data_IF_367793696386
#
_entry.id   IF_367793696386
#
_cell.length_a   1.000
_cell.length_b   1.000
_cell.length_c   1.000
_cell.angle_alpha   90.00
_cell.angle_beta   90.00
_cell.angle_gamma   90.00
#
_symmetry.space_group_name_H-M   'P 1'
#
loop_
_entity.id
_entity.type
_entity.pdbx_description
1 polymer ?
#
# COMPACT_ATOMS: atom_id res chain seq x y z
N UNK A 1 -0.06 -4.35 -27.51
CA UNK A 1 -0.79 -3.16 -27.25
C UNK A 1 0.38 -1.89 -26.66
N UNK A 2 1.50 -2.73 -25.51
CA UNK A 2 2.50 -1.77 -25.11
C UNK A 2 3.96 -1.63 -25.64
N UNK A 3 4.04 -2.44 -26.75
CA UNK A 3 5.11 -1.83 -27.55
C UNK A 3 4.40 -0.53 -28.49
N UNK A 4 3.25 -0.87 -29.18
CA UNK A 4 2.77 0.89 -29.63
C UNK A 4 2.80 1.85 -29.37
N UNK A 5 1.65 1.88 -27.77
CA UNK A 5 1.99 2.90 -26.86
C UNK A 5 3.39 3.67 -26.64
N UNK A 6 4.76 2.70 -26.35
CA UNK A 6 6.21 3.21 -26.45
C UNK A 6 6.21 3.89 -27.89
N UNK A 7 6.15 3.52 -29.24
CA UNK A 7 6.08 4.03 -30.15
C UNK A 7 5.47 5.58 -30.30
N UNK A 8 4.59 6.07 -29.52
CA UNK A 8 3.74 7.05 -29.48
C UNK A 8 2.39 7.03 -30.39
N UNK A 9 2.51 5.48 -30.91
CA UNK A 9 1.44 5.14 -31.87
C UNK A 9 -0.06 4.83 -31.12
N UNK A 10 -0.36 5.96 -30.00
CA UNK A 10 -1.87 5.88 -29.28
C UNK A 10 -3.25 5.01 -30.11
N UNK A 11 -3.65 5.70 -31.17
CA UNK A 11 -4.41 5.42 -31.69
C UNK A 11 -4.80 4.12 -32.07
N UNK A 12 -3.52 3.45 -32.64
CA UNK A 12 -3.10 1.92 -33.77
C UNK A 12 -3.17 1.16 -32.20
N UNK A 13 -2.67 1.64 -31.14
CA UNK A 13 -2.93 0.63 -29.98
C UNK A 13 -4.30 0.74 -29.30
N UNK A 14 -5.21 1.03 -29.45
CA UNK A 14 -6.46 1.14 -29.09
C UNK A 14 -7.11 -0.08 -29.91
N UNK A 15 -6.88 -0.49 -31.25
CA UNK A 15 -6.89 -1.60 -32.07
C UNK A 15 -6.91 -2.89 -31.18
N UNK A 16 -5.58 -3.75 -30.90
CA UNK A 16 -5.14 -5.07 -30.32
C UNK A 16 -6.32 -4.82 -28.83
N UNK A 17 -6.63 -3.77 -28.49
CA UNK A 17 -7.29 -3.89 -27.21
C UNK A 17 -8.52 -4.38 -27.57
N UNK A 18 -9.59 -3.46 -28.60
CA UNK A 18 -10.48 -4.17 -29.01
C UNK A 18 -10.80 -5.57 -29.22
N UNK A 19 -9.12 -5.99 -30.05
CA UNK A 19 -9.39 -7.47 -30.32
C UNK A 19 -9.19 -8.33 -29.21
N UNK A 20 -8.16 -7.99 -28.11
CA UNK A 20 -8.21 -8.16 -26.81
C UNK A 20 -9.62 -8.22 -26.33
N UNK A 21 -10.16 -7.11 -26.09
CA UNK A 21 -11.89 -7.22 -25.49
C UNK A 21 -12.75 -8.45 -25.77
N UNK A 22 -12.77 -8.85 -27.24
CA UNK A 22 -13.65 -10.27 -27.52
C UNK A 22 -13.08 -11.27 -26.98
N UNK A 23 -12.07 -11.63 -26.59
CA UNK A 23 -11.24 -13.11 -26.36
C UNK A 23 -11.83 -13.29 -24.82
N UNK A 24 -11.80 -14.96 -25.19
CA UNK A 24 -11.91 -15.05 -23.66
C UNK A 24 -11.36 -15.53 -22.63
N UNK A 25 -10.21 -14.85 -22.28
CA UNK A 25 -9.37 -14.68 -21.69
C UNK A 25 -9.24 -13.48 -21.49
N UNK A 26 -10.19 -12.61 -21.51
CA UNK A 26 -9.81 -11.06 -21.64
C UNK A 26 -10.60 -10.79 -20.10
N UNK A 27 -9.73 -10.06 -19.51
CA UNK A 27 -10.81 -9.49 -18.32
C UNK A 27 -10.71 -8.03 -18.09
N UNK A 28 -11.53 -6.84 -17.46
CA UNK A 28 -11.29 -5.47 -17.36
C UNK A 28 -9.87 -5.15 -16.45
N UNK A 29 -8.82 -5.01 -16.51
CA UNK A 29 -8.08 -5.08 -15.67
C UNK A 29 -8.00 -3.40 -15.63
N UNK A 30 -7.98 -3.00 -14.14
CA UNK A 30 -7.91 -1.04 -13.85
C UNK A 30 -5.88 -0.59 -14.99
N UNK A 31 -5.21 -1.52 -14.54
CA UNK A 31 -3.38 -1.01 -14.85
C UNK A 31 -3.48 -1.14 -16.71
N UNK A 32 -4.34 -2.34 -17.15
CA UNK A 32 -4.16 -1.69 -18.38
C UNK A 32 -5.21 -0.74 -18.75
N UNK A 33 -5.76 0.12 -18.22
CA UNK A 33 -6.59 1.29 -18.69
C UNK A 33 -5.80 2.50 -18.29
N UNK A 34 -5.13 2.38 -16.97
CA UNK A 34 -4.21 3.09 -16.63
C UNK A 34 -2.91 3.59 -17.37
N UNK A 35 -1.87 2.39 -18.52
CA UNK A 35 -1.36 2.43 -19.28
C UNK A 35 -2.07 2.91 -20.42
N UNK A 36 -3.05 2.55 -20.96
CA UNK A 36 -3.59 4.12 -22.56
C UNK A 36 -3.91 5.44 -21.60
N UNK A 37 -4.31 5.77 -20.66
CA UNK A 37 -4.66 7.06 -19.98
C UNK A 37 -2.92 7.60 -20.00
N UNK A 38 -2.06 6.86 -19.55
CA UNK A 38 -0.87 7.54 -19.50
C UNK A 38 0.08 7.54 -20.49
N UNK A 39 -0.25 7.01 -21.65
CA UNK A 39 0.17 7.61 -23.25
C UNK A 39 -0.52 7.65 -23.83
N UNK A 40 -1.90 8.32 -23.60
CA UNK A 40 -2.50 9.36 -24.29
C UNK A 40 -1.90 10.64 -24.64
N UNK A 41 -2.04 11.09 -25.91
CA UNK A 41 -1.45 12.74 -25.84
C UNK A 41 -2.22 14.11 -25.56
N UNK A 42 -1.82 14.60 -25.22
CA UNK A 42 -1.98 16.14 -24.18
C UNK A 42 -2.82 16.55 -25.01
N UNK A 43 -2.74 16.96 -26.57
CA UNK A 43 -3.21 17.95 -27.07
C UNK A 43 -3.73 18.21 -28.56
N UNK A 44 -4.88 16.67 -28.41
CA UNK A 44 -5.41 16.09 -29.55
C UNK A 44 -6.98 16.63 -29.63
N UNK A 45 -7.85 17.29 -29.77
CA UNK A 45 -9.33 18.11 -29.28
C UNK A 45 -10.35 16.26 -29.11
N UNK A 46 -9.94 15.16 -30.50
CA UNK A 46 -10.38 13.85 -30.46
C UNK A 46 -10.10 12.86 -29.14
N UNK A 47 -8.18 13.11 -28.35
CA UNK A 47 -7.97 12.16 -27.37
C UNK A 47 -8.66 12.35 -26.10
N UNK A 48 -9.12 13.30 -25.65
CA UNK A 48 -10.31 13.68 -24.82
C UNK A 48 -11.34 12.39 -24.66
N UNK A 49 -12.35 12.83 -25.92
CA UNK A 49 -13.03 12.07 -26.02
C UNK A 49 -12.84 10.60 -26.20
N UNK A 50 -11.95 10.33 -26.64
CA UNK A 50 -11.80 8.85 -27.00
C UNK A 50 -10.97 8.26 -25.62
N UNK A 51 -10.42 8.37 -24.54
CA UNK A 51 -10.00 8.53 -23.11
C UNK A 51 -11.99 8.35 -22.23
N UNK A 52 -12.76 9.40 -22.31
CA UNK A 52 -13.64 9.45 -22.13
C UNK A 52 -14.41 8.07 -22.53
N UNK A 53 -14.90 7.62 -23.57
CA UNK A 53 -14.69 6.30 -24.31
C UNK A 53 -14.69 5.24 -23.78
N UNK A 54 -13.46 4.99 -23.74
CA UNK A 54 -12.57 3.55 -23.06
C UNK A 54 -12.61 3.90 -22.03
N UNK A 55 -12.77 4.46 -21.04
CA UNK A 55 -13.26 4.64 -19.41
C UNK A 55 -14.47 4.12 -19.17
N UNK A 56 -15.67 4.72 -20.21
CA UNK A 56 -16.90 4.28 -20.05
C UNK A 56 -16.85 2.61 -20.51
N UNK A 57 -16.45 2.25 -22.00
CA UNK A 57 -16.54 0.76 -21.58
C UNK A 57 -15.62 -0.06 -21.09
N UNK A 58 -14.84 0.16 -19.95
CA UNK A 58 -14.40 -0.41 -18.76
C UNK A 58 -15.17 -0.67 -17.99
N UNK A 59 -16.09 0.78 -17.35
CA UNK A 59 -17.18 0.37 -16.46
C UNK A 59 -17.74 -0.68 -16.94
N UNK A 60 -18.12 -0.37 -18.01
CA UNK A 60 -19.74 -1.54 -18.41
C UNK A 60 -19.02 -2.77 -18.69
N UNK A 61 -18.05 -2.96 -19.64
CA UNK A 61 -17.59 -4.29 -19.12
C UNK A 61 -17.19 -4.89 -17.77
N UNK A 62 -16.96 -4.32 -16.87
CA UNK A 62 -16.75 -4.87 -15.54
C UNK A 62 -18.22 -4.97 -14.76
N UNK A 63 -18.93 -3.95 -15.11
CA UNK A 63 -20.32 -4.17 -14.66
C UNK A 63 -21.17 -5.73 -15.21
N UNK A 64 -20.69 -5.61 -16.26
CA UNK A 64 -21.34 -7.02 -17.24
C UNK A 64 -20.41 -8.69 -16.33
N UNK A 65 -19.39 -8.23 -16.26
CA UNK A 65 -18.11 -9.39 -15.73
C UNK A 65 -18.58 -9.74 -13.99
N UNK A 66 -19.51 -9.03 -13.85
CA UNK A 66 -19.81 -9.47 -12.13
C UNK A 66 -19.41 -8.63 -10.97
N UNK A 67 -18.36 -7.36 -11.46
CA UNK A 67 -17.45 -6.51 -10.25
C UNK A 67 -16.12 -7.24 -10.29
N UNK A 68 -15.80 -6.36 -9.18
CA UNK A 68 -14.45 -7.17 -8.34
C UNK A 68 -14.89 -8.56 -7.43
N UNK A 69 -14.08 -9.26 -8.14
CA UNK A 69 -13.10 -10.50 -7.29
C UNK A 69 -12.70 -9.66 -6.32
N UNK A 70 -12.95 -9.26 -5.33
CA UNK A 70 -12.64 -7.79 -4.35
C UNK A 70 -10.63 -8.26 -3.64
N UNK A 71 -9.86 -8.48 -4.69
CA UNK A 71 -8.33 -8.82 -4.28
C UNK A 71 -7.94 -7.32 -4.04
N UNK A 72 -7.50 -7.14 -2.30
CA UNK A 72 -6.83 -5.72 -2.63
C UNK A 72 -5.88 -5.20 -3.01
N UNK A 73 -5.20 -5.88 -4.28
CA UNK A 73 -4.64 -5.49 -5.66
C UNK A 73 -5.55 -4.43 -6.19
N UNK A 74 -6.34 -4.89 -6.47
CA UNK A 74 -7.50 -4.35 -7.42
C UNK A 74 -7.47 -3.15 -6.82
N UNK A 75 -8.12 -2.69 -6.18
CA UNK A 75 -8.06 -1.35 -5.06
C UNK A 75 -7.30 -0.73 -5.66
N UNK A 76 -6.10 -1.13 -5.54
CA UNK A 76 -5.02 0.01 -5.88
C UNK A 76 -4.41 -0.08 -6.88
N UNK A 77 -4.92 -0.95 -8.44
CA UNK A 77 -5.01 -0.34 -9.34
C UNK A 77 -6.08 0.53 -9.96
N UNK A 78 -7.23 0.71 -9.63
CA UNK A 78 -8.12 0.90 -9.72
C UNK A 78 -7.96 2.86 -9.38
N UNK A 79 -7.53 3.14 -8.34
CA UNK A 79 -7.06 4.04 -7.18
C UNK A 79 -5.97 4.61 -8.15
N UNK A 80 -5.20 4.38 -8.95
CA UNK A 80 -3.78 4.41 -9.69
C UNK A 80 -4.16 4.70 -11.57
N UNK A 81 -5.28 4.29 -11.77
CA UNK A 81 -6.43 4.92 -12.93
C UNK A 81 -6.83 6.34 -12.34
N UNK A 82 -8.01 6.07 -11.29
CA UNK A 82 -8.38 7.38 -10.87
C UNK A 82 -7.22 8.92 -10.84
N UNK A 83 -6.18 8.98 -10.50
CA UNK A 83 -4.68 9.20 -10.53
C UNK A 83 -4.36 9.62 -11.38
N UNK A 84 -4.42 8.72 -12.25
CA UNK A 84 -3.89 8.90 -13.71
C UNK A 84 -4.63 9.65 -14.72
N UNK A 85 -6.30 9.71 -14.61
CA UNK A 85 -7.39 10.69 -15.03
C UNK A 85 -6.94 11.78 -15.35
N UNK A 86 -6.52 12.18 -13.68
CA UNK A 86 -7.07 13.44 -12.84
C UNK A 86 -5.59 14.09 -13.81
N UNK A 87 -4.65 13.65 -13.51
CA UNK A 87 -3.33 13.94 -14.17
C UNK A 87 -3.41 14.49 -15.70
N UNK A 88 -3.89 13.57 -16.60
CA UNK A 88 -4.38 13.53 -17.56
C UNK A 88 -5.62 14.86 -17.88
N UNK A 89 -5.83 15.64 -17.19
CA UNK A 89 -7.23 16.66 -16.64
C UNK A 89 -8.58 16.28 -17.51
N UNK A 90 -8.76 14.56 -17.81
CA UNK A 90 -9.76 14.33 -17.61
C UNK A 90 -10.83 13.89 -16.30
N UNK A 91 -11.53 15.04 -16.19
CA UNK A 91 -12.02 15.34 -14.85
C UNK A 91 -13.10 14.15 -15.09
N UNK A 92 -13.90 14.24 -16.26
CA UNK A 92 -15.45 13.67 -16.27
C UNK A 92 -14.87 12.13 -16.17
N UNK A 93 -14.39 11.67 -16.77
CA UNK A 93 -13.63 10.42 -16.70
C UNK A 93 -12.83 9.53 -15.27
N UNK A 94 -12.16 10.74 -14.45
CA UNK A 94 -11.87 10.01 -13.15
C UNK A 94 -13.01 10.60 -12.11
N UNK A 95 -13.88 11.18 -12.52
CA UNK A 95 -15.58 11.07 -11.96
C UNK A 95 -16.12 10.21 -11.90
N UNK A 96 -16.23 9.49 -13.10
CA UNK A 96 -17.51 8.58 -13.59
C UNK A 96 -16.71 6.94 -12.63
N UNK A 97 -15.21 7.18 -12.67
CA UNK A 97 -14.69 5.87 -12.22
C UNK A 97 -14.66 5.80 -10.92
N UNK A 98 -14.88 7.58 -9.95
CA UNK A 98 -14.73 7.36 -8.54
C UNK A 98 -16.35 7.28 -8.61
N UNK A 99 -17.22 7.68 -9.24
CA UNK A 99 -18.77 7.85 -9.11
C UNK A 99 -19.34 6.24 -8.92
N UNK A 100 -18.77 5.54 -9.92
CA UNK A 100 -19.31 3.61 -10.09
C UNK A 100 -18.73 3.24 -9.19
N UNK A 101 -17.27 3.13 -8.65
CA UNK A 101 -16.69 2.53 -8.03
C UNK A 101 -16.71 2.63 -6.47
N UNK A 102 -16.29 4.05 -6.16
CA UNK A 102 -16.68 4.32 -4.33
C UNK A 102 -17.88 4.50 -4.14
N UNK A 103 -18.65 5.18 -4.89
CA UNK A 103 -20.22 5.79 -4.29
C UNK A 103 -21.31 4.96 -4.42
N UNK A 104 -20.96 3.81 -5.68
CA UNK A 104 -22.62 3.25 -6.31
C UNK A 104 -21.67 1.99 -6.00
N UNK A 105 -20.40 1.32 -6.17
CA UNK A 105 -19.72 0.27 -5.74
C UNK A 105 -19.78 -0.50 -4.87
N UNK A 106 -19.58 0.46 -3.71
CA UNK A 106 -18.99 0.11 -2.17
C UNK A 106 -17.85 0.10 -2.47
N UNK A 107 -16.60 0.00 -3.19
CA UNK A 107 -15.47 -0.14 -2.74
C UNK A 107 -15.07 0.77 -1.94
N UNK A 108 -14.11 0.05 -0.87
CA UNK A 108 -13.59 0.88 0.16
C UNK A 108 -11.97 1.71 -0.23
N UNK A 109 -11.85 2.62 -0.20
CA UNK A 109 -10.81 3.39 -1.16
C UNK A 109 -10.50 3.95 0.75
N UNK A 110 -8.99 4.43 -0.06
CA UNK A 110 -8.29 5.19 1.21
C UNK A 110 -8.70 6.84 1.21
N UNK A 111 -7.95 7.45 2.49
CA UNK A 111 -8.02 8.76 2.81
C UNK A 111 -7.22 9.34 1.30
N UNK A 112 -6.40 9.06 1.07
CA UNK A 112 -5.87 9.28 0.04
C UNK A 112 -6.16 9.63 -1.60
N UNK A 113 -7.39 8.80 -1.48
CA UNK A 113 -8.11 9.18 -2.99
C UNK A 113 -8.83 10.03 -2.85
N UNK A 114 -10.11 10.29 -1.54
CA UNK A 114 -10.87 11.18 -1.69
C UNK A 114 -10.17 12.85 -2.22
N UNK A 115 -8.89 13.10 -1.25
CA UNK A 115 -8.12 13.92 -1.18
C UNK A 115 -7.28 14.37 -2.96
N UNK A 116 -6.84 13.31 -3.79
CA UNK A 116 -6.81 13.26 -4.91
C UNK A 116 -8.16 13.61 -5.60
N UNK A 117 -8.99 13.30 -5.24
CA UNK A 117 -9.93 13.62 -6.39
C UNK A 117 -11.19 14.92 -6.19
N UNK A 118 -10.82 15.29 -4.81
CA UNK A 118 -11.40 16.61 -4.08
C UNK A 118 -9.97 17.85 -4.71
N UNK A 119 -9.14 17.59 -4.66
CA UNK A 119 -8.37 18.46 -5.27
C UNK A 119 -8.37 18.49 -6.72
N UNK A 120 -8.15 17.35 -7.48
CA UNK A 120 -8.12 17.35 -8.76
C UNK A 120 -9.44 17.73 -9.20
N UNK A 121 -10.70 17.82 -9.17
CA UNK A 121 -11.87 18.30 -9.58
C UNK A 121 -12.01 19.77 -9.04
N UNK A 122 -11.59 20.52 -8.21
CA UNK A 122 -11.67 22.07 -7.96
C UNK A 122 -10.79 22.20 -8.71
N UNK A 123 -9.10 22.01 -9.29
CA UNK A 123 -8.02 22.54 -10.49
C UNK A 123 -8.97 22.17 -11.65
N UNK A 124 -9.44 21.48 -11.74
CA UNK A 124 -10.35 20.94 -13.23
C UNK A 124 -12.00 21.99 -13.04
N UNK A 125 -11.87 22.48 -12.36
CA UNK A 125 -12.91 23.31 -12.51
C UNK A 125 -14.26 22.54 -11.99
N UNK A 126 -14.36 21.23 -11.64
CA UNK A 126 -15.51 20.62 -11.60
C UNK A 126 -15.90 20.64 -9.94
N UNK A 127 -15.95 21.89 -9.56
CA UNK A 127 -17.14 22.21 -7.74
C UNK A 127 -18.35 21.80 -7.52
N UNK A 128 -18.54 21.12 -8.33
CA UNK A 128 -20.11 20.20 -7.62
C UNK A 128 -19.61 18.68 -7.28
N UNK A 129 -18.65 18.51 -7.98
CA UNK A 129 -18.02 17.32 -7.84
C UNK A 129 -16.93 16.91 -7.18
N UNK A 130 -16.15 18.20 -6.37
CA UNK A 130 -15.21 18.32 -5.77
C UNK A 130 -16.09 18.12 -4.33
N UNK A 131 -17.14 18.86 -3.96
CA UNK A 131 -17.90 19.07 -2.89
C UNK A 131 -18.29 18.03 -2.55
N UNK A 132 -19.03 17.18 -3.41
CA UNK A 132 -19.47 15.25 -3.05
C UNK A 132 -18.40 14.53 -2.58
N UNK A 133 -17.48 14.67 -3.32
CA UNK A 133 -15.86 13.90 -3.30
C UNK A 133 -15.62 14.54 -1.23
N UNK A 134 -15.80 15.32 -1.16
CA UNK A 134 -15.46 16.07 0.39
C UNK A 134 -16.23 15.88 1.56
N UNK A 135 -18.13 15.59 1.04
CA UNK A 135 -19.04 15.00 1.69
C UNK A 135 -18.55 13.36 1.56
N UNK A 136 -18.28 12.99 0.86
CA UNK A 136 -18.10 11.26 0.92
C UNK A 136 -16.54 11.27 1.93
N UNK A 137 -15.73 11.96 2.10
CA UNK A 137 -14.81 12.20 2.63
C UNK A 137 -15.03 11.98 4.40
N UNK A 138 -15.56 12.96 4.27
CA UNK A 138 -16.18 13.37 5.90
C UNK A 138 -17.01 12.11 6.60
N UNK A 139 -17.98 11.67 5.75
CA UNK A 139 -18.47 9.94 5.88
C UNK A 139 -17.46 9.30 6.41
N UNK A 140 -16.36 8.95 5.10
CA UNK A 140 -15.91 7.78 5.51
C UNK A 140 -14.66 8.31 7.00
N UNK A 141 -14.35 9.64 7.19
CA UNK A 141 -13.57 10.42 8.44
C UNK A 141 -14.30 9.78 9.54
N UNK A 142 -15.98 10.16 10.12
CA UNK A 142 -16.59 9.80 10.74
C UNK A 142 -16.62 8.29 11.22
N UNK A 143 -16.56 7.39 9.86
CA UNK A 143 -16.70 5.99 10.48
C UNK A 143 -15.22 5.43 10.87
N UNK A 144 -14.51 5.92 10.32
CA UNK A 144 -12.49 5.73 10.55
C UNK A 144 -12.36 6.36 11.80
N UNK A 145 -12.64 7.58 12.42
CA UNK A 145 -12.07 7.78 13.22
C UNK A 145 -13.43 7.63 14.09
N UNK A 146 -12.75 7.02 15.71
CA UNK A 146 -14.02 6.95 16.85
C UNK A 146 -14.38 8.51 17.63
N UNK A 147 -15.78 8.86 17.74
CA UNK A 147 -16.08 9.86 18.14
C UNK A 147 -14.85 10.04 19.64
N UNK A 148 -14.37 11.64 19.55
CA UNK A 148 -13.55 11.45 21.03
C UNK A 148 -14.18 11.41 22.48
N UNK A 149 -16.26 11.17 22.51
CA UNK A 149 -16.37 10.67 23.30
C UNK A 149 -16.89 9.56 23.54
N UNK A 150 -16.66 8.53 22.56
CA UNK A 150 -16.29 6.92 22.83
C UNK A 150 -14.88 6.25 23.49
N UNK A 151 -14.09 7.22 23.12
CA UNK A 151 -12.34 7.20 23.85
C UNK A 151 -12.71 7.89 25.10
N UNK A 152 -13.38 8.36 25.31
CA UNK A 152 -13.13 8.90 27.22
C UNK A 152 -14.14 8.57 27.83
N UNK A 153 -15.05 7.36 27.37
CA UNK A 153 -15.95 6.89 27.81
C UNK A 153 -15.56 5.10 27.94
N UNK A 154 -14.40 4.66 27.27
CA UNK A 154 -13.79 3.47 27.27
C UNK A 154 -13.01 3.75 28.31
N UNK A 155 -11.87 5.33 28.10
CA UNK A 155 -11.06 4.97 29.35
C UNK A 155 -11.84 5.43 30.35
N UNK A 156 -13.15 5.89 30.94
CA UNK A 156 -13.97 6.04 32.04
C UNK A 156 -14.22 4.75 32.63
N UNK A 157 -14.31 3.81 31.61
CA UNK A 157 -15.30 2.93 31.96
C UNK A 157 -13.58 1.46 32.69
N UNK A 158 -12.73 1.76 32.19
CA UNK A 158 -11.39 1.07 32.49
C UNK A 158 -11.31 1.02 34.29
N UNK A 159 -10.83 -0.22 34.98
CA UNK A 159 -11.68 -0.47 36.49
C UNK A 159 -9.71 0.23 36.63
N UNK A 160 -9.48 0.84 37.97
CA UNK A 160 -8.66 0.86 38.34
C UNK A 160 -7.11 -0.39 38.71
N UNK A 161 -5.99 -0.40 38.33
CA UNK A 161 -5.12 -1.72 38.32
C UNK A 161 -5.51 -1.90 39.60
N UNK A 162 -5.06 -3.32 39.92
CA UNK A 162 -4.68 -3.81 41.40
C UNK A 162 -3.66 -3.46 42.01
N UNK A 163 -3.72 -3.17 43.19
CA UNK A 163 -2.55 -2.56 44.06
C UNK A 163 -1.62 -4.13 44.11
N UNK A 164 -0.45 -3.50 43.78
CA UNK A 164 0.99 -4.68 43.59
C UNK A 164 0.99 -5.30 44.84
N UNK A 165 1.59 -6.50 44.89
CA UNK A 165 1.71 -7.60 45.96
C UNK A 165 2.77 -7.11 46.94
N UNK A 166 2.83 -7.22 47.91
CA UNK A 166 3.57 -7.10 49.07
C UNK A 166 4.71 -7.52 49.00
N UNK A 167 6.05 -7.19 49.10
CA UNK A 167 7.26 -7.61 48.79
C UNK A 167 7.68 -9.24 49.67
N UNK A 168 8.21 -10.37 49.12
CA UNK A 168 8.67 -11.08 49.74
C UNK A 168 9.26 -10.75 50.89
N UNK A 169 9.05 -11.36 52.11
CA UNK A 169 10.32 -11.51 53.40
C UNK A 169 11.94 -11.99 52.87
N UNK A 170 12.82 -11.44 53.05
CA UNK A 170 14.23 -11.59 52.72
C UNK A 170 14.96 -12.29 53.95
N UNK A 171 14.88 -13.94 53.67
CA UNK A 171 15.76 -14.81 54.77
C UNK A 171 17.41 -14.41 54.15
N UNK A 172 18.06 -14.59 55.23
CA UNK A 172 19.28 -13.95 55.65
C UNK A 172 20.10 -15.10 55.68
N UNK A 173 21.59 -15.20 54.48
CA UNK A 173 22.67 -15.97 54.86
C UNK A 173 22.27 -17.56 54.80
N UNK A 174 23.37 -18.63 54.31
CA UNK A 174 24.82 -18.65 54.40
C UNK A 174 25.60 -19.71 53.18
N UNK A 175 26.51 -19.31 52.79
CA UNK A 175 27.60 -19.63 52.62
C UNK A 175 27.52 -21.22 51.87
N UNK A 176 28.57 -21.65 50.75
CA UNK A 176 29.30 -22.00 49.93
C UNK A 176 29.05 -24.02 49.89
N UNK A 177 29.27 -24.03 48.82
CA UNK A 177 30.79 -25.25 48.16
C UNK A 177 29.81 -25.71 46.74
N UNK A 178 30.85 -25.80 46.23
CA UNK A 178 31.43 -27.06 45.04
C UNK A 178 30.54 -28.06 44.72
N UNK A 179 30.47 -28.43 43.82
CA UNK A 179 30.88 -29.32 42.95
C UNK A 179 30.03 -30.31 41.94
N UNK A 180 30.69 -30.14 40.27
CA UNK A 180 30.42 -31.24 39.21
C UNK A 180 29.22 -31.03 38.30
N UNK A 181 29.19 -31.30 37.93
CA UNK A 181 28.64 -32.27 36.22
C UNK A 181 28.55 -33.38 36.50
N UNK A 182 27.83 -34.41 35.94
CA UNK A 182 28.28 -34.92 34.49
C UNK A 182 26.96 -35.08 34.01
N UNK A 183 27.20 -35.24 32.59
CA UNK A 183 26.25 -35.73 31.58
C UNK A 183 26.20 -37.36 31.56
N UNK A 184 24.91 -37.87 31.08
CA UNK A 184 24.86 -39.08 30.58
C UNK A 184 23.46 -38.92 29.87
N UNK A 185 23.44 -39.56 28.70
CA UNK A 185 22.72 -39.76 27.02
C UNK A 185 21.55 -41.31 27.93
N UNK A 186 20.43 -41.50 27.25
CA UNK A 186 20.50 -42.96 25.67
C UNK A 186 18.75 -43.13 26.56
N UNK A 187 18.31 -43.25 25.21
CA UNK A 187 17.15 -44.48 24.80
C UNK A 187 16.33 -44.93 25.74
N UNK A 188 15.31 -46.15 25.16
CA UNK A 188 14.40 -46.29 24.42
C UNK A 188 14.11 -47.44 25.01
N UNK A 189 12.36 -47.69 24.03
CA UNK A 189 11.42 -49.33 23.90
C UNK A 189 10.89 -49.19 24.70
N UNK A 190 10.06 -50.43 25.01
CA UNK A 190 8.90 -50.56 24.17
C UNK A 190 7.75 -51.35 24.90
N UNK A 191 6.68 -52.00 24.35
CA UNK A 191 5.96 -52.64 24.87
C UNK A 191 4.36 -51.90 25.39
N UNK A 192 3.30 -51.83 24.57
CA UNK A 192 2.50 -53.20 24.01
C UNK A 192 1.54 -53.39 24.98
N UNK A 193 0.14 -53.16 24.34
CA UNK A 193 -1.16 -54.39 24.81
C UNK A 193 -2.95 -53.80 24.96
N UNK A 194 -3.23 -54.20 23.90
CA UNK A 194 -4.56 -54.50 23.87
C UNK A 194 -5.47 -53.40 23.12
N UNK A 195 -6.37 -54.16 21.86
CA UNK A 195 -7.18 -53.26 21.49
C UNK A 195 -8.74 -53.74 22.08
N UNK A 196 -9.50 -52.90 21.63
CA UNK A 196 -11.10 -53.12 21.02
C UNK A 196 -11.51 -52.05 20.58
N UNK A 197 -11.83 -52.61 19.29
CA UNK A 197 -12.76 -51.57 18.33
C UNK A 197 -14.34 -51.48 18.81
N UNK A 198 -14.62 -50.66 18.79
CA UNK A 198 -16.08 -50.07 18.43
C UNK A 198 -16.23 -49.16 17.75
N UNK A 199 -16.94 -49.38 16.54
CA UNK A 199 -17.44 -48.33 15.01
C UNK A 199 -18.58 -47.89 15.73
N UNK A 200 -18.65 -46.72 16.19
CA UNK A 200 -19.77 -46.04 16.08
C UNK A 200 -19.85 -44.64 15.39
N UNK A 201 -21.01 -44.80 14.41
CA UNK A 201 -21.42 -43.97 13.60
C UNK A 201 -21.25 -42.24 13.52
N UNK A 202 -20.12 -41.86 12.71
CA UNK A 202 -19.85 -40.85 12.68
C UNK A 202 -21.43 -39.79 12.37
N UNK A 203 -21.40 -39.26 13.59
CA UNK A 203 -22.10 -37.55 13.28
C UNK A 203 -21.14 -36.36 12.73
N UNK A 204 -21.32 -35.82 11.52
CA UNK A 204 -20.29 -34.89 10.94
C UNK A 204 -20.07 -33.75 11.74
N UNK A 205 -19.06 -33.57 12.82
CA UNK A 205 -19.23 -32.15 13.06
C UNK A 205 -19.59 -30.74 11.95
N UNK A 206 -19.83 -29.57 12.04
CA UNK A 206 -19.88 -28.22 10.72
C UNK A 206 -18.22 -28.31 11.26
N UNK A 207 -17.81 -27.73 10.06
CA UNK A 207 -16.73 -27.09 9.93
C UNK A 207 -16.66 -26.11 10.88
N UNK A 208 -15.17 -25.76 11.77
CA UNK A 208 -14.70 -25.24 12.51
C UNK A 208 -15.19 -23.70 11.72
N UNK A 209 -15.48 -22.46 12.58
CA UNK A 209 -15.92 -21.08 12.09
C UNK A 209 -14.18 -20.74 11.29
N UNK A 210 -14.38 -20.50 10.16
CA UNK A 210 -13.71 -19.60 9.24
C UNK A 210 -12.59 -18.77 10.47
N UNK A 211 -11.53 -18.76 11.09
CA UNK A 211 -10.61 -17.90 11.30
C UNK A 211 -10.29 -17.09 10.55
N UNK A 212 -10.66 -15.84 10.93
CA UNK A 212 -10.56 -14.94 10.49
C UNK A 212 -9.04 -14.54 10.12
N UNK A 213 -8.03 -14.71 9.09
CA UNK A 213 -6.81 -14.76 9.00
C UNK A 213 -6.38 -13.21 9.68
N UNK A 214 -5.96 -13.58 10.75
CA UNK A 214 -5.13 -12.23 11.72
C UNK A 214 -4.68 -11.41 10.82
N UNK A 215 -4.79 -10.10 10.71
CA UNK A 215 -4.23 -9.17 9.76
C UNK A 215 -2.50 -9.14 9.89
N UNK A 216 -2.41 -9.48 8.95
CA UNK A 216 -0.60 -9.26 9.17
C UNK A 216 -0.31 -7.83 9.38
N UNK A 217 0.13 -7.61 10.35
CA UNK A 217 0.74 -6.40 10.76
C UNK A 217 2.19 -6.38 9.63
N UNK A 218 2.21 -5.04 9.11
CA UNK A 218 3.42 -4.89 8.08
C UNK A 218 3.98 -3.61 8.76
N UNK A 219 5.41 -3.67 8.89
CA UNK A 219 6.53 -2.60 9.06
C UNK A 219 6.97 -2.44 8.54
N UNK A 220 7.42 -0.90 7.47
CA UNK A 220 8.72 -0.66 7.22
C UNK A 220 9.82 -0.13 7.32
N UNK A 221 10.42 -1.00 6.46
CA UNK A 221 11.88 -0.59 6.88
C UNK A 221 12.68 -0.02 5.86
N UNK A 222 13.89 0.52 5.60
CA UNK A 222 14.80 1.01 4.40
C UNK A 222 15.48 -0.35 4.33
N UNK A 223 15.32 -1.09 3.50
CA UNK A 223 16.63 -2.25 2.99
C UNK A 223 17.87 -1.33 2.08
N UNK A 224 18.76 -1.83 3.43
CA UNK A 224 20.29 -1.34 2.58
C UNK A 224 20.67 -2.09 1.97
N UNK A 225 21.56 -0.76 0.54
CA UNK A 225 21.83 -1.41 -0.65
C UNK A 225 21.14 -1.46 -1.76
N UNK A 226 19.37 -0.88 -1.58
CA UNK A 226 18.47 -0.89 -2.70
C UNK A 226 18.83 0.70 -3.39
N UNK A 227 18.64 1.87 -2.75
CA UNK A 227 19.15 3.28 -3.56
C UNK A 227 17.82 3.20 -4.74
N UNK A 228 16.75 2.80 -4.56
CA UNK A 228 15.73 2.92 -5.59
C UNK A 228 15.20 4.31 -5.89
N UNK A 229 14.83 4.34 -4.49
CA UNK A 229 14.13 5.88 -4.04
C UNK A 229 15.36 7.18 -4.66
N UNK A 230 16.40 7.01 -5.21
CA UNK A 230 17.29 8.16 -5.87
C UNK A 230 17.19 8.33 -7.29
N UNK A 231 16.28 7.23 -7.80
CA UNK A 231 15.50 7.60 -8.80
C UNK A 231 14.37 8.40 -9.02
N UNK A 232 15.27 10.01 -9.04
CA UNK A 232 14.06 11.03 -9.14
C UNK A 232 13.24 11.12 -10.36
N UNK A 233 13.70 10.80 -11.41
CA UNK A 233 12.79 10.94 -12.63
C UNK A 233 12.18 9.48 -12.65
N UNK A 234 11.28 9.62 -12.51
CA UNK A 234 10.45 8.12 -12.31
C UNK A 234 9.41 7.58 -13.80
N UNK A 235 9.36 8.83 -14.52
CA UNK A 235 8.24 8.69 -16.15
C UNK A 235 6.73 8.72 -15.42
N UNK A 236 6.03 8.69 -16.52
CA UNK A 236 4.84 9.11 -16.72
C UNK A 236 3.64 8.13 -15.28
N UNK A 237 4.53 6.91 -15.06
CA UNK A 237 3.41 6.19 -14.34
C UNK A 237 3.60 6.82 -12.64
N UNK A 238 4.62 7.49 -12.17
CA UNK A 238 4.30 7.57 -11.15
C UNK A 238 4.11 9.45 -10.86
N UNK A 239 3.47 9.47 -9.63
CA UNK A 239 3.53 11.06 -9.38
C UNK A 239 4.51 12.12 -10.23
N UNK A 240 4.08 13.16 -10.82
CA UNK A 240 4.82 14.14 -11.05
C UNK A 240 5.56 15.05 -10.16
N UNK A 241 6.54 15.20 -9.74
CA UNK A 241 7.01 16.33 -8.90
C UNK A 241 6.27 17.74 -8.66
N UNK A 242 5.46 18.36 -9.61
CA UNK A 242 4.64 19.38 -9.73
C UNK A 242 3.45 18.88 -8.95
N UNK A 243 2.81 17.72 -8.93
CA UNK A 243 1.94 17.06 -8.18
C UNK A 243 2.47 17.34 -6.64
N UNK A 244 3.43 16.30 -6.50
CA UNK A 244 3.93 16.37 -5.11
C UNK A 244 4.20 17.09 -4.27
N UNK A 245 4.63 18.26 -4.87
CA UNK A 245 5.18 19.46 -3.90
C UNK A 245 4.27 20.74 -4.83
N UNK A 246 3.04 20.24 -5.10
CA UNK A 246 2.32 21.62 -5.65
C UNK A 246 1.78 22.81 -4.10
N UNK A 247 1.80 22.09 -3.14
CA UNK A 247 1.69 22.74 -1.56
C UNK A 247 3.03 23.64 -1.58
N UNK A 248 4.49 23.20 -2.14
CA UNK A 248 5.50 23.33 -1.56
C UNK A 248 6.71 24.02 -2.47
N UNK A 249 6.06 25.10 -3.25
CA UNK A 249 7.46 25.45 -4.46
C UNK A 249 8.87 25.29 -4.34
N UNK A 250 9.42 25.25 -2.94
CA UNK A 250 10.43 25.60 -2.50
C UNK A 250 11.21 24.46 -2.84
N UNK A 251 10.49 23.14 -1.75
CA UNK A 251 10.37 22.01 -2.21
C UNK A 251 10.88 21.06 -3.40
N UNK A 252 9.79 21.73 -4.64
CA UNK A 252 9.97 21.55 -6.34
C UNK A 252 10.96 21.65 -6.68
N UNK A 253 11.79 23.20 -6.41
CA UNK A 253 13.11 23.27 -6.75
C UNK A 253 13.86 22.68 -6.45
N UNK A 254 14.00 22.71 -5.27
CA UNK A 254 15.03 21.88 -4.74
C UNK A 254 14.77 20.12 -5.30
N UNK A 255 14.00 19.54 -5.65
CA UNK A 255 13.70 18.21 -5.99
C UNK A 255 14.49 18.03 -7.60
N UNK A 256 14.10 19.39 -8.19
CA UNK A 256 14.57 19.44 -9.37
C UNK A 256 15.85 19.76 -9.69
N UNK A 257 16.58 20.42 -9.18
CA UNK A 257 18.13 20.70 -8.81
C UNK A 257 18.45 19.46 -8.63
N UNK A 258 18.15 18.64 -8.30
CA UNK A 258 18.51 17.22 -7.47
C UNK A 258 18.69 16.00 -8.51
N UNK A 259 18.04 16.37 -9.91
CA UNK A 259 17.99 15.76 -11.09
C UNK A 259 19.09 15.56 -11.77
N UNK A 260 20.03 14.43 -11.97
CA UNK A 260 20.60 14.79 -12.90
C UNK A 260 20.17 14.03 -14.21
N UNK A 261 21.37 14.17 -15.34
CA UNK A 261 20.88 14.14 -16.90
C UNK A 261 20.29 12.79 -17.11
N UNK A 262 20.98 11.36 -16.36
CA UNK A 262 20.06 10.25 -16.15
C UNK A 262 19.00 10.01 -15.09
N UNK A 263 18.10 11.30 -14.90
CA UNK A 263 17.53 10.76 -13.92
C UNK A 263 17.93 10.54 -12.43
N UNK A 264 18.79 10.00 -12.13
CA UNK A 264 19.07 10.01 -10.71
C UNK A 264 19.58 10.73 -10.07
N UNK A 265 19.33 11.31 -8.99
CA UNK A 265 20.14 12.70 -8.36
C UNK A 265 21.31 12.44 -7.91
N UNK A 266 21.56 13.61 -8.18
CA UNK A 266 23.01 13.99 -8.48
C UNK A 266 23.92 13.65 -6.66
N UNK A 267 23.03 13.37 -5.89
CA UNK A 267 24.10 12.63 -4.74
C UNK A 267 23.97 11.62 -4.53
N UNK A 268 23.62 10.61 -5.31
CA UNK A 268 23.77 8.93 -5.47
C UNK A 268 24.94 8.70 -5.90
N UNK A 269 25.31 7.51 -5.27
CA UNK A 269 26.36 7.48 -5.29
C UNK A 269 26.31 5.87 -5.53
N UNK A 270 26.66 5.02 -7.37
CA UNK A 270 26.17 4.36 -7.90
C UNK A 270 27.11 2.98 -7.77
N UNK A 271 28.12 3.43 -7.06
CA UNK A 271 28.74 2.26 -6.61
C UNK A 271 28.89 1.51 -5.57
N UNK A 272 28.63 2.46 -4.77
CA UNK A 272 28.25 2.33 -2.68
C UNK A 272 26.59 2.02 -3.00
N UNK A 273 26.14 2.77 -3.74
CA UNK A 273 24.49 2.58 -3.55
C UNK A 273 23.83 3.24 -2.01
N UNK A 274 24.54 4.28 -1.92
CA UNK A 274 23.97 4.98 -0.86
C UNK A 274 24.18 6.90 -1.40
N UNK A 275 23.53 7.45 -0.14
CA UNK A 275 23.64 8.74 -0.33
C UNK A 275 24.71 9.45 0.18
N UNK A 276 25.57 10.56 -1.07
CA UNK A 276 26.49 11.69 -0.20
C UNK A 276 26.28 12.21 0.70
N UNK A 277 24.90 12.51 1.00
CA UNK A 277 24.13 13.89 1.83
C UNK A 277 23.41 12.76 2.54
N UNK A 278 23.53 11.59 3.57
CA UNK A 278 22.34 10.71 4.14
C UNK A 278 21.79 12.04 5.27
N UNK A 279 22.57 12.22 5.97
CA UNK A 279 22.43 13.06 7.30
C UNK A 279 21.79 14.30 7.02
N UNK A 280 22.08 14.67 5.71
CA UNK A 280 21.49 16.24 5.11
C UNK A 280 20.30 16.41 4.69
N UNK A 281 20.16 14.72 4.04
CA UNK A 281 18.99 15.40 3.03
C UNK A 281 17.93 15.34 3.46
N UNK A 282 17.33 16.52 2.32
CA UNK A 282 15.94 17.09 2.58
C UNK A 282 14.91 16.06 3.26
N UNK A 283 13.96 16.55 3.71
CA UNK A 283 12.78 16.11 4.46
C UNK A 283 12.30 15.31 3.61
N UNK A 284 11.96 15.66 2.21
CA UNK A 284 11.24 14.63 1.54
C UNK A 284 11.61 14.01 0.65
N UNK A 285 13.04 13.55 1.38
CA UNK A 285 14.09 12.33 0.87
C UNK A 285 13.70 11.10 2.00
N UNK A 286 12.86 11.81 2.95
CA UNK A 286 12.59 10.82 4.90
C UNK A 286 11.75 9.98 4.21
N UNK A 287 11.42 8.96 4.34
CA UNK A 287 10.56 7.73 4.93
C UNK A 287 10.09 7.53 6.32
N UNK A 288 9.38 8.76 5.97
CA UNK A 288 8.37 8.93 7.46
C UNK A 288 7.58 9.18 7.51
N UNK A 289 6.52 9.27 8.76
CA UNK A 289 4.95 9.40 8.76
C UNK A 289 4.95 10.89 8.39
N UNK A 290 5.59 11.72 9.11
CA UNK A 290 4.93 13.57 8.84
C UNK A 290 5.26 13.52 7.26
N UNK A 291 6.28 12.94 6.42
CA UNK A 291 6.71 13.31 5.27
C UNK A 291 5.43 12.63 4.34
N UNK A 292 5.16 11.82 4.91
CA UNK A 292 4.05 10.86 4.05
C UNK A 292 2.78 11.43 4.45
N UNK A 293 2.41 12.21 5.21
CA UNK A 293 1.32 12.98 5.82
C UNK A 293 1.28 14.68 4.66
N UNK A 294 2.39 15.19 5.07
CA UNK A 294 2.71 16.53 4.15
C UNK A 294 2.63 15.43 2.54
N UNK A 295 3.34 15.25 2.03
CA UNK A 295 3.61 15.24 0.70
C UNK A 295 2.88 14.20 -0.32
N UNK A 296 2.12 13.06 0.64
CA UNK A 296 1.37 12.55 -0.14
C UNK A 296 -0.12 12.07 0.65
N UNK A 297 -0.39 13.08 1.99
CA UNK A 297 -2.01 13.02 2.64
C UNK A 297 -2.09 11.79 3.22
N UNK A 298 -1.29 10.80 3.46
CA UNK A 298 -1.15 9.16 4.01
C UNK A 298 -0.75 9.59 5.88
N UNK A 299 -1.80 9.27 6.24
CA UNK A 299 -2.00 9.79 8.08
C UNK A 299 -0.99 8.85 8.71
N UNK A 300 -0.61 9.57 9.58
CA UNK A 300 0.71 9.17 10.06
C UNK A 300 0.22 7.84 11.25
N UNK A 301 -1.02 7.02 10.94
CA UNK A 301 -1.20 6.07 11.89
C UNK A 301 -0.41 5.19 11.75
N UNK A 302 0.86 4.56 12.42
CA UNK A 302 1.72 3.58 12.13
C UNK A 302 1.11 2.53 10.95
N UNK A 303 -0.33 1.56 11.11
CA UNK A 303 -0.35 0.41 10.26
C UNK A 303 -0.75 1.25 8.68
N UNK A 304 -0.83 2.35 8.43
CA UNK A 304 -1.02 2.99 7.38
C UNK A 304 0.37 3.74 6.92
N UNK A 305 0.92 4.19 7.32
CA UNK A 305 2.34 4.89 7.23
C UNK A 305 3.27 3.47 6.34
N UNK A 306 2.72 2.66 7.63
CA UNK A 306 3.53 1.56 7.01
C UNK A 306 3.34 0.87 5.83
N UNK A 307 2.10 0.46 5.74
CA UNK A 307 1.45 -0.19 4.52
C UNK A 307 1.42 0.79 3.38
N UNK A 308 1.46 1.62 3.25
CA UNK A 308 1.97 2.89 1.59
C UNK A 308 3.08 3.14 1.63
N UNK A 309 4.06 3.08 2.77
CA UNK A 309 5.47 3.39 2.72
C UNK A 309 5.87 1.85 2.36
N UNK A 310 5.54 0.89 2.22
CA UNK A 310 6.08 -0.57 1.96
C UNK A 310 5.65 -1.00 0.31
N UNK A 311 4.01 -0.22 -0.04
CA UNK A 311 4.07 -0.25 -1.18
C UNK A 311 4.48 0.62 -2.30
N UNK A 312 4.88 2.05 -2.12
CA UNK A 312 5.40 2.77 -2.64
C UNK A 312 7.16 2.57 -2.78
N UNK A 313 7.92 1.91 -1.65
CA UNK A 313 9.16 1.17 -2.21
C UNK A 313 9.07 0.10 -3.39
N UNK A 314 7.79 -0.68 -3.17
CA UNK A 314 7.90 -2.04 -3.90
C UNK A 314 7.42 -1.77 -5.37
N UNK A 315 6.88 -0.77 -5.67
CA UNK A 315 6.75 -0.11 -7.42
C UNK A 315 7.98 0.93 -7.95
N UNK A 316 8.07 1.47 -6.60
CA UNK A 316 9.64 2.27 -7.17
C UNK A 316 10.84 1.33 -7.64
N UNK A 317 10.77 -0.05 -6.66
CA UNK A 317 12.49 -1.26 -6.81
C UNK A 317 11.87 -1.59 -8.44
N UNK A 318 10.18 -1.81 -8.60
CA UNK A 318 10.11 -2.96 -9.81
C UNK A 318 10.15 -1.64 -10.76
N UNK A 319 10.29 -0.57 -10.77
CA UNK A 319 10.58 0.19 -11.95
C UNK A 319 11.87 0.71 -12.28
N UNK A 320 12.84 0.68 -11.29
CA UNK A 320 14.12 0.89 -11.54
C UNK A 320 14.71 -0.60 -11.49
N UNK A 321 14.51 -1.81 -11.02
CA UNK A 321 15.14 -3.02 -11.16
C UNK A 321 14.44 -4.39 -11.77
N UNK A 322 13.35 -4.23 -12.04
CA UNK A 322 12.27 -4.74 -12.14
C UNK A 322 11.39 -5.76 -11.64
N UNK A 323 10.71 -6.58 -11.78
CA UNK A 323 9.81 -7.85 -10.48
C UNK A 323 10.48 -8.89 -9.97
N UNK A 324 11.85 -9.34 -10.62
CA UNK A 324 12.24 -10.27 -10.59
C UNK A 324 13.83 -10.23 -9.65
N UNK A 325 14.09 -8.80 -9.48
CA UNK A 325 15.60 -8.39 -8.43
C UNK A 325 15.47 -8.48 -7.42
N UNK A 326 16.93 -8.74 -7.26
CA UNK A 326 17.62 -8.77 -6.47
C UNK A 326 17.03 -8.52 -4.61
N UNK A 327 17.21 -6.64 -5.19
CA UNK A 327 16.44 -5.57 -4.49
C UNK A 327 14.75 -5.51 -3.81
N UNK A 328 14.28 -6.35 -4.81
CA UNK A 328 13.06 -6.46 -4.72
C UNK A 328 12.53 -7.83 -3.50
N UNK A 329 13.36 -8.41 -3.35
CA UNK A 329 13.29 -9.98 -3.16
C UNK A 329 14.24 -9.68 -1.71
N UNK A 330 15.30 -8.91 -1.46
CA UNK A 330 15.90 -8.39 -0.35
C UNK A 330 14.68 -7.34 0.29
N UNK A 331 14.50 -6.57 -0.26
CA UNK A 331 13.24 -5.83 0.39
C UNK A 331 11.88 -6.09 1.26
N UNK A 332 11.49 -7.32 0.40
CA UNK A 332 10.53 -8.30 0.97
C UNK A 332 11.16 -9.22 2.02
N UNK A 333 12.12 -9.67 2.47
CA UNK A 333 13.19 -10.15 3.45
C UNK A 333 13.17 -9.37 4.67
N UNK A 334 13.37 -7.88 3.86
CA UNK A 334 13.60 -7.19 5.53
C UNK A 334 12.33 -6.62 6.20
N UNK A 335 11.76 -6.44 5.36
CA UNK A 335 10.18 -6.10 5.87
C UNK A 335 9.57 -6.97 6.49
N UNK A 336 9.63 -8.08 5.81
CA UNK A 336 9.23 -9.64 6.86
C UNK A 336 10.09 -10.00 8.09
N UNK A 337 11.03 -9.56 7.99
CA UNK A 337 11.62 -9.73 9.70
C UNK A 337 11.78 -8.94 10.46
N UNK A 338 11.71 -7.37 9.80
CA UNK A 338 11.06 -6.55 11.08
C UNK A 338 9.36 -6.61 11.39
N UNK A 339 8.44 -6.83 10.67
CA UNK A 339 7.39 -7.31 10.86
C UNK A 339 7.41 -8.25 11.97
N UNK A 340 8.28 -9.53 12.15
CA UNK A 340 8.50 -10.31 13.35
C UNK A 340 8.59 -9.93 14.39
N UNK A 341 9.99 -9.25 14.12
CA UNK A 341 10.83 -8.57 15.81
C UNK A 341 10.38 -8.14 16.40
N UNK A 342 9.25 -7.63 16.28
CA UNK A 342 8.16 -6.93 17.44
C UNK A 342 7.06 -7.85 17.63
N UNK A 343 6.67 -9.30 16.92
CA UNK A 343 5.60 -10.08 17.82
C UNK A 343 5.98 -10.60 19.26
N UNK A 344 7.08 -10.54 19.75
CA UNK A 344 7.91 -11.35 20.65
C UNK A 344 8.21 -10.12 21.93
N UNK A 345 8.08 -8.36 21.73
CA UNK A 345 8.25 -7.77 22.32
C UNK A 345 7.25 -6.73 23.44
N UNK A 346 6.25 -7.15 23.31
CA UNK A 346 4.90 -6.82 24.09
C UNK A 346 5.21 -7.94 24.89
N UNK A 347 5.38 -7.42 26.36
CA UNK A 347 4.69 -8.07 27.61
C UNK A 347 3.26 -7.51 28.02
N UNK A 348 2.53 -8.27 27.56
CA UNK A 348 1.31 -7.65 27.86
C UNK A 348 1.05 -7.03 29.47
N UNK A 349 0.89 -6.04 29.51
CA UNK A 349 0.79 -4.53 30.22
C UNK A 349 -0.73 -4.12 30.65
#
# INVERSE_FOLDING_TARGET
MAELQRQGCWSLALSPLHVARIEPWYYPNPALYTTFVSSSPVTEDGTAAAVDVLVEAFLEEKERGGGFVEAEEDVYKLMRLVRTLVAKERARAAWRVYKAEVRMGGCEVHEYIYRVMARGMKWLGFEAEAAKVEADFREWEARILPPAKDVLDEMRAKPPPPPPPPPPPRLRGDETKKKKKPDVRTAAEAAQGLQRHEVERRKKQPPPPKQEKAKRVVRWKCAAGCGACCKLDKGPDFPSPEEIFAEHPEDLKLYKSMIGADGWCINYDKSTRTCNIYEERPVFCRVEPKVFEEYFGVPSRPSTFDREACSACVDTIKMVYGEESAELTNFKRVIREESKFRRHQWPIM
#
